data_IF_459015565252
#
_entry.id   IF_459015565252
#
_cell.length_a   1.000
_cell.length_b   1.000
_cell.length_c   1.000
_cell.angle_alpha   90.00
_cell.angle_beta   90.00
_cell.angle_gamma   90.00
#
_symmetry.space_group_name_H-M   'P 1'
#
loop_
_entity.id
_entity.type
_entity.pdbx_description
1 polymer ?
#
# COMPACT_ATOMS: atom_id res chain seq x y z
N UNK A 1 21.88 -20.75 -59.96
CA UNK A 1 22.09 -21.88 -59.63
C UNK A 1 23.35 -22.71 -59.63
N UNK A 2 23.10 -23.28 -58.09
CA UNK A 2 24.78 -24.73 -58.05
C UNK A 2 25.70 -23.98 -57.47
N UNK A 3 25.59 -24.06 -56.43
CA UNK A 3 26.35 -24.69 -54.77
C UNK A 3 27.44 -24.97 -54.94
N UNK A 4 28.94 -24.99 -54.61
CA UNK A 4 29.04 -25.80 -53.21
C UNK A 4 30.82 -25.93 -52.99
N UNK A 5 31.12 -25.46 -51.90
CA UNK A 5 32.49 -25.96 -51.58
C UNK A 5 33.12 -26.58 -50.85
N UNK A 6 33.92 -27.08 -51.41
CA UNK A 6 34.87 -28.31 -50.56
C UNK A 6 36.06 -28.17 -49.93
N UNK A 7 36.04 -27.96 -48.44
CA UNK A 7 37.30 -28.23 -47.74
C UNK A 7 37.59 -29.28 -47.24
N UNK A 8 39.59 -29.58 -47.27
CA UNK A 8 40.00 -30.91 -47.15
C UNK A 8 41.41 -29.88 -45.82
N UNK A 9 41.42 -30.42 -44.61
CA UNK A 9 42.43 -29.89 -43.84
C UNK A 9 42.58 -31.35 -43.26
N UNK A 10 43.91 -32.06 -43.67
CA UNK A 10 44.45 -33.01 -42.54
C UNK A 10 45.55 -32.61 -42.10
N UNK A 11 45.12 -32.48 -40.67
CA UNK A 11 46.83 -32.44 -39.75
C UNK A 11 46.60 -33.72 -38.69
N UNK A 12 47.88 -34.24 -38.50
CA UNK A 12 47.72 -35.33 -37.55
C UNK A 12 48.49 -34.57 -36.47
N UNK A 13 48.09 -35.62 -34.60
CA UNK A 13 47.97 -34.67 -33.77
C UNK A 13 49.51 -34.31 -33.05
N UNK A 14 49.70 -33.66 -32.76
CA UNK A 14 50.78 -33.78 -31.86
C UNK A 14 50.19 -32.35 -30.49
N UNK A 15 50.24 -33.13 -29.29
CA UNK A 15 49.51 -32.47 -27.91
C UNK A 15 50.78 -31.29 -27.78
N UNK A 16 50.25 -30.13 -27.63
CA UNK A 16 51.03 -28.97 -26.73
C UNK A 16 50.09 -28.17 -25.85
N UNK A 17 49.62 -28.76 -25.07
CA UNK A 17 48.73 -27.50 -24.13
C UNK A 17 48.98 -26.19 -23.69
N UNK A 18 48.94 -25.09 -24.72
CA UNK A 18 48.86 -23.73 -24.12
C UNK A 18 47.71 -23.53 -24.06
N UNK A 19 46.66 -23.91 -23.12
CA UNK A 19 45.63 -22.89 -23.09
C UNK A 19 45.99 -21.50 -22.88
N UNK A 20 45.41 -21.06 -24.25
CA UNK A 20 44.52 -19.91 -24.09
C UNK A 20 43.31 -19.82 -23.56
N UNK A 21 43.61 -19.59 -22.01
CA UNK A 21 42.66 -18.87 -21.08
C UNK A 21 41.92 -17.93 -21.82
N UNK A 22 40.81 -17.81 -22.90
CA UNK A 22 39.79 -17.05 -23.17
C UNK A 22 39.31 -16.13 -21.95
N UNK A 23 39.91 -14.96 -21.44
CA UNK A 23 39.53 -14.32 -20.01
C UNK A 23 37.75 -14.60 -20.78
N UNK A 24 36.63 -15.63 -20.71
CA UNK A 24 35.27 -15.37 -20.24
C UNK A 24 35.22 -14.15 -19.71
N UNK A 25 34.84 -12.75 -20.73
CA UNK A 25 34.51 -10.85 -19.85
C UNK A 25 32.90 -11.90 -19.33
N UNK A 26 33.35 -11.80 -18.25
CA UNK A 26 31.97 -11.93 -17.16
C UNK A 26 31.21 -10.89 -17.91
N UNK A 27 29.99 -11.03 -18.30
CA UNK A 27 28.85 -10.21 -18.63
C UNK A 27 28.60 -9.61 -17.75
N UNK A 28 28.64 -8.55 -17.66
CA UNK A 28 27.71 -7.74 -16.28
C UNK A 28 26.54 -8.15 -16.45
N UNK A 29 25.55 -8.47 -15.40
CA UNK A 29 24.09 -9.19 -15.47
C UNK A 29 23.41 -7.59 -16.56
N UNK A 30 22.56 -7.74 -17.21
CA UNK A 30 21.92 -7.04 -18.00
C UNK A 30 21.57 -5.81 -16.97
N UNK A 31 21.07 -4.89 -17.58
CA UNK A 31 20.83 -3.30 -16.92
C UNK A 31 18.93 -3.93 -17.12
N UNK A 32 18.23 -3.51 -16.37
CA UNK A 32 17.00 -4.07 -16.05
C UNK A 32 16.11 -2.77 -15.77
N UNK A 33 16.04 -1.70 -16.48
CA UNK A 33 14.98 -0.34 -15.57
C UNK A 33 13.60 -0.33 -14.66
N UNK A 34 13.35 0.04 -14.10
CA UNK A 34 11.94 -0.34 -13.74
C UNK A 34 10.63 0.68 -14.58
N UNK A 35 9.40 0.00 -14.59
CA UNK A 35 8.31 1.29 -15.35
C UNK A 35 8.37 2.13 -14.47
N UNK A 36 8.24 2.48 -13.11
CA UNK A 36 8.46 3.35 -12.31
C UNK A 36 9.43 2.94 -10.88
N UNK A 37 10.40 4.42 -10.79
CA UNK A 37 11.54 4.26 -10.37
C UNK A 37 11.34 5.13 -9.08
N UNK A 38 11.21 3.67 -7.70
CA UNK A 38 11.34 4.34 -6.32
C UNK A 38 12.53 3.82 -5.68
N UNK A 39 13.42 3.38 -6.33
CA UNK A 39 14.25 3.16 -5.27
C UNK A 39 15.84 4.56 -5.05
N UNK A 40 15.06 5.39 -4.83
CA UNK A 40 15.03 6.73 -4.71
C UNK A 40 14.15 7.53 -3.83
N UNK A 41 14.14 8.54 -3.03
CA UNK A 41 12.67 9.00 -2.48
C UNK A 41 12.30 10.15 -3.81
N UNK A 42 11.39 9.44 -3.97
CA UNK A 42 10.22 9.43 -5.48
C UNK A 42 8.80 9.49 -5.66
N UNK A 43 7.87 10.07 -5.98
CA UNK A 43 6.22 9.80 -6.36
C UNK A 43 5.89 9.54 -7.02
N UNK A 44 4.95 8.54 -8.03
CA UNK A 44 4.76 8.74 -8.55
C UNK A 44 3.00 7.81 -8.87
N UNK A 45 2.46 8.35 -10.04
CA UNK A 45 0.65 8.07 -9.91
C UNK A 45 0.57 6.89 -11.18
N UNK A 46 0.33 5.69 -10.49
CA UNK A 46 0.09 4.57 -11.60
C UNK A 46 -1.62 4.11 -11.70
N UNK A 47 -2.22 4.24 -12.34
CA UNK A 47 -3.16 3.55 -13.10
C UNK A 47 -4.58 4.85 -11.27
N UNK A 48 -3.90 5.75 -11.36
CA UNK A 48 -5.15 6.49 -10.74
C UNK A 48 -4.51 6.63 -9.24
N UNK A 49 -3.84 5.47 -8.73
CA UNK A 49 -3.13 5.39 -7.43
C UNK A 49 -1.64 5.90 -6.88
N UNK A 50 -1.56 6.64 -5.83
CA UNK A 50 -0.07 7.37 -5.72
C UNK A 50 0.35 6.12 -5.03
N UNK A 51 1.86 5.82 -5.57
CA UNK A 51 3.00 5.57 -4.60
C UNK A 51 3.78 6.27 -4.44
N UNK A 52 4.67 6.16 -3.32
CA UNK A 52 5.57 6.84 -2.84
C UNK A 52 6.62 6.46 -1.94
N UNK A 53 7.83 6.42 -1.81
CA UNK A 53 8.98 6.56 -1.18
C UNK A 53 9.85 7.54 -0.15
N UNK A 54 8.63 8.61 -0.64
CA UNK A 54 8.78 10.05 0.04
C UNK A 54 8.52 9.88 1.21
N UNK A 55 6.79 9.91 0.81
CA UNK A 55 5.60 9.86 2.53
C UNK A 55 5.57 7.80 2.71
N UNK A 56 5.92 7.99 4.14
CA UNK A 56 6.20 7.00 4.31
C UNK A 56 5.78 7.03 5.91
N UNK A 57 5.04 6.28 6.57
CA UNK A 57 4.50 6.24 7.70
C UNK A 57 6.04 5.93 8.74
N UNK A 58 5.38 6.52 9.78
CA UNK A 58 6.72 6.64 10.92
C UNK A 58 5.64 5.13 12.15
N UNK A 59 6.34 4.30 12.15
CA UNK A 59 5.78 3.59 13.13
C UNK A 59 6.09 2.01 12.86
N UNK A 60 6.57 1.43 12.01
CA UNK A 60 7.35 0.01 12.00
C UNK A 60 7.41 -0.94 13.70
N UNK A 61 8.06 0.08 14.40
CA UNK A 61 8.15 -0.72 15.63
C UNK A 61 7.57 0.16 16.81
N UNK A 62 6.58 1.37 16.61
CA UNK A 62 5.62 1.39 17.46
C UNK A 62 4.05 1.29 17.87
N UNK A 63 3.91 0.15 17.68
CA UNK A 63 2.52 -0.53 17.53
C UNK A 63 1.18 0.29 17.24
N UNK A 64 1.93 1.00 15.88
CA UNK A 64 1.18 2.18 14.90
C UNK A 64 0.62 1.75 13.77
N UNK A 65 1.31 0.69 13.35
CA UNK A 65 1.19 -0.12 12.38
C UNK A 65 0.30 -1.19 12.42
N UNK A 66 -0.62 -1.52 11.61
CA UNK A 66 -0.65 -3.09 12.12
C UNK A 66 -1.19 -3.94 10.67
N UNK A 67 0.26 -5.31 10.52
CA UNK A 67 0.48 -5.76 9.79
C UNK A 67 -0.80 -6.52 9.29
N UNK A 68 -1.34 -7.02 8.01
CA UNK A 68 -2.41 -7.29 7.43
C UNK A 68 -2.22 -8.49 6.61
N UNK A 69 -1.20 -8.18 5.45
CA UNK A 69 -0.14 -9.09 4.67
C UNK A 69 1.15 -9.34 5.06
N UNK A 70 1.76 -10.58 5.44
CA UNK A 70 3.37 -10.59 5.37
C UNK A 70 3.29 -11.98 3.84
N UNK A 71 4.07 -11.57 3.63
CA UNK A 71 4.60 -12.61 1.95
C UNK A 71 6.63 -13.04 2.45
N UNK A 72 6.56 -13.73 2.42
CA UNK A 72 8.22 -14.65 2.95
C UNK A 72 7.94 -15.44 2.06
N UNK A 73 9.98 -15.90 1.66
CA UNK A 73 10.34 -17.05 0.72
C UNK A 73 10.06 -18.51 1.38
N UNK A 74 9.80 -19.00 0.71
CA UNK A 74 10.03 -20.22 0.38
C UNK A 74 11.28 -20.82 0.11
N UNK A 75 12.25 -21.35 0.58
CA UNK A 75 13.89 -21.93 0.18
C UNK A 75 14.07 -21.02 -0.39
N UNK A 76 15.14 -20.98 -1.32
CA UNK A 76 15.84 -20.75 -2.13
C UNK A 76 15.21 -19.31 -3.37
N UNK A 77 13.75 -19.26 -3.37
CA UNK A 77 13.22 -18.58 -3.87
C UNK A 77 12.96 -17.37 -4.50
N UNK A 78 14.04 -16.65 -5.77
CA UNK A 78 13.60 -15.34 -5.82
C UNK A 78 12.80 -14.16 -5.38
N UNK A 79 11.53 -14.78 -5.29
CA UNK A 79 10.03 -14.25 -5.95
C UNK A 79 9.06 -14.35 -4.75
N UNK A 80 8.84 -13.97 -4.34
CA UNK A 80 6.91 -13.69 -3.29
C UNK A 80 5.83 -13.42 -3.76
N UNK A 81 4.56 -14.02 -3.25
CA UNK A 81 3.38 -13.20 -3.64
C UNK A 81 2.55 -14.03 -2.65
N UNK A 82 1.51 -13.29 -2.45
CA UNK A 82 0.30 -13.17 -1.71
C UNK A 82 -0.70 -12.23 -1.24
N UNK A 83 -1.51 -12.51 -0.34
CA UNK A 83 -2.52 -11.85 -0.02
C UNK A 83 -3.42 -12.35 1.19
N UNK A 84 -4.12 -10.74 1.97
CA UNK A 84 -4.72 -10.98 2.98
C UNK A 84 -5.97 -11.91 3.27
N UNK A 85 -6.40 -12.61 4.02
CA UNK A 85 -7.39 -13.44 4.61
C UNK A 85 -7.26 -14.13 6.22
N UNK A 86 -9.16 -14.02 6.99
CA UNK A 86 -9.22 -14.85 7.79
C UNK A 86 -9.36 -16.39 7.70
N UNK A 87 -9.37 -16.57 6.34
CA UNK A 87 -9.17 -18.25 5.93
C UNK A 87 -8.15 -18.71 6.26
N UNK A 88 -8.50 -19.56 6.88
CA UNK A 88 -7.53 -20.85 7.66
C UNK A 88 -6.76 -21.91 6.26
N UNK A 89 -6.54 -21.05 5.70
CA UNK A 89 -5.54 -21.35 4.28
C UNK A 89 -4.16 -21.01 3.91
N UNK A 90 -3.17 -21.99 3.28
CA UNK A 90 -2.26 -21.33 2.49
C UNK A 90 -2.25 -20.35 1.68
N UNK A 91 -1.24 -18.98 2.30
CA UNK A 91 -1.17 -17.74 1.15
C UNK A 91 -0.37 -18.31 -0.06
N UNK A 92 -0.85 -18.63 -1.17
CA UNK A 92 0.09 -18.60 -2.14
C UNK A 92 1.55 -19.29 -1.58
N UNK A 93 2.55 -18.27 -1.63
CA UNK A 93 4.14 -18.77 -1.53
C UNK A 93 4.35 -18.82 0.26
N UNK A 94 3.15 -18.95 1.25
CA UNK A 94 3.37 -18.76 2.88
C UNK A 94 2.85 -20.86 2.75
N UNK A 95 3.68 -21.18 3.90
CA UNK A 95 3.39 -22.50 3.77
C UNK A 95 2.22 -22.80 4.76
N UNK A 96 1.70 -21.56 5.64
CA UNK A 96 1.00 -21.60 6.58
C UNK A 96 0.03 -20.35 6.50
N UNK A 97 -1.12 -19.86 7.36
CA UNK A 97 -1.58 -18.88 7.01
C UNK A 97 -0.68 -17.44 7.33
N UNK A 98 0.32 -17.97 7.92
CA UNK A 98 1.13 -16.98 9.12
C UNK A 98 0.76 -16.94 10.22
N UNK A 99 0.93 -15.98 11.62
CA UNK A 99 0.29 -15.67 12.33
C UNK A 99 -1.04 -14.78 12.10
N UNK A 100 -2.36 -15.21 13.08
CA UNK A 100 -3.47 -14.37 13.00
C UNK A 100 -3.14 -12.90 12.88
N UNK A 101 -2.10 -12.75 13.31
CA UNK A 101 -1.46 -10.86 13.84
C UNK A 101 -0.56 -10.15 12.07
N UNK A 102 -0.38 -11.09 11.61
CA UNK A 102 -0.04 -10.45 10.24
C UNK A 102 -0.69 -10.82 9.01
N UNK A 103 -1.41 -12.00 9.27
CA UNK A 103 -2.67 -11.89 8.02
C UNK A 103 -3.57 -12.06 8.17
N UNK A 104 -4.79 -11.39 7.96
CA UNK A 104 -6.15 -11.39 8.39
C UNK A 104 -6.60 -10.15 7.11
N UNK A 105 -8.05 -10.46 7.80
CA UNK A 105 -8.83 -9.52 6.69
C UNK A 105 -8.94 -8.25 7.47
N UNK A 106 -9.04 -7.43 6.55
CA UNK A 106 -8.93 -5.62 6.88
C UNK A 106 -10.36 -5.36 6.72
N UNK A 107 -11.47 -4.77 7.23
CA UNK A 107 -12.16 -3.95 7.18
C UNK A 107 -11.79 -2.47 6.45
N UNK A 108 -12.54 -2.25 5.84
CA UNK A 108 -12.22 -0.92 5.26
C UNK A 108 -13.01 0.34 6.40
N UNK A 109 -13.38 -0.02 7.31
CA UNK A 109 -14.07 0.75 8.24
C UNK A 109 -13.06 0.74 9.34
N UNK A 110 -11.97 0.50 9.12
CA UNK A 110 -11.08 0.21 10.02
C UNK A 110 -9.54 1.00 9.41
N UNK A 111 -9.94 1.28 8.04
CA UNK A 111 -8.27 2.22 7.48
C UNK A 111 -9.36 3.41 7.69
N UNK A 112 -8.44 4.62 8.55
CA UNK A 112 -8.27 5.98 8.20
C UNK A 112 -8.23 6.23 6.78
N UNK A 113 -8.96 7.62 6.51
CA UNK A 113 -8.95 8.03 5.27
C UNK A 113 -7.99 9.10 5.50
N UNK A 114 -6.69 9.28 4.77
CA UNK A 114 -6.19 10.34 4.45
C UNK A 114 -6.53 11.04 3.18
N UNK A 115 -6.51 12.77 3.48
CA UNK A 115 -6.54 14.19 2.42
C UNK A 115 -5.49 14.30 1.78
N UNK A 116 -5.36 14.85 0.18
CA UNK A 116 -4.04 15.08 -0.52
C UNK A 116 -5.24 16.01 -0.61
N UNK A 117 -5.31 17.47 -0.76
CA UNK A 117 -5.57 18.56 -1.70
C UNK A 117 -7.20 18.27 -1.99
N UNK A 118 -7.85 18.26 -1.29
CA UNK A 118 -9.17 17.65 -1.09
C UNK A 118 -9.75 16.56 -1.19
N UNK A 119 -8.66 15.24 -2.00
CA UNK A 119 -9.14 13.71 -2.47
C UNK A 119 -8.85 13.04 -1.19
N UNK A 120 -9.89 11.82 -0.95
CA UNK A 120 -9.80 11.14 0.53
C UNK A 120 -8.90 9.66 -0.33
N UNK A 121 -8.03 8.79 0.52
CA UNK A 121 -7.65 7.89 0.50
C UNK A 121 -7.78 7.30 1.12
N UNK A 122 -7.75 5.49 0.65
CA UNK A 122 -6.84 4.77 1.78
C UNK A 122 -5.77 4.26 1.64
N UNK A 123 -4.66 4.59 2.34
CA UNK A 123 -3.45 4.22 2.88
C UNK A 123 -3.18 2.71 2.73
N UNK A 124 -1.98 2.02 2.42
CA UNK A 124 -1.47 1.38 2.71
C UNK A 124 -0.01 0.72 2.55
N UNK A 125 0.80 0.61 3.88
CA UNK A 125 2.16 1.20 3.92
C UNK A 125 3.10 -0.15 4.05
N UNK A 126 3.96 -0.43 2.74
CA UNK A 126 4.82 -1.45 2.86
C UNK A 126 6.20 -1.09 3.05
N UNK A 127 6.03 -2.33 4.30
CA UNK A 127 7.52 -2.61 4.81
C UNK A 127 8.36 -3.74 4.49
N UNK A 128 9.74 -3.75 3.91
CA UNK A 128 10.79 -4.39 3.27
C UNK A 128 11.65 -4.95 3.99
N UNK A 129 11.40 -6.05 4.51
CA UNK A 129 12.13 -6.44 5.50
C UNK A 129 13.30 -7.46 4.91
N UNK A 130 13.57 -6.88 4.19
CA UNK A 130 15.24 -7.60 4.09
C UNK A 130 16.64 -7.95 5.01
N UNK A 131 17.27 -9.20 4.43
CA UNK A 131 18.37 -9.21 5.76
C UNK A 131 19.45 -8.24 5.61
N UNK A 132 20.02 -7.65 7.09
CA UNK A 132 20.79 -6.79 6.71
C UNK A 132 22.17 -7.26 5.94
N UNK A 133 21.96 -8.71 5.90
CA UNK A 133 23.67 -9.06 5.72
C UNK A 133 23.72 -9.21 3.89
N UNK A 134 22.59 -8.89 3.50
CA UNK A 134 22.46 -9.38 1.91
C UNK A 134 22.80 -7.82 1.09
N UNK A 135 23.71 -8.45 -0.13
CA UNK A 135 24.44 -7.43 -1.07
C UNK A 135 23.53 -6.75 -1.97
N UNK A 136 22.27 -6.90 -1.70
CA UNK A 136 21.08 -6.72 -2.96
C UNK A 136 20.12 -6.07 -2.49
N UNK A 137 20.05 -4.90 -2.68
CA UNK A 137 19.02 -3.93 -1.99
C UNK A 137 17.59 -3.75 -2.71
N UNK A 138 17.94 -3.63 -3.93
CA UNK A 138 16.57 -3.43 -4.88
C UNK A 138 15.52 -4.96 -5.25
N UNK A 139 14.51 -4.47 -4.73
CA UNK A 139 13.39 -5.29 -5.01
C UNK A 139 12.06 -4.81 -5.77
N UNK A 140 11.58 -5.87 -7.11
CA UNK A 140 10.92 -5.32 -7.83
C UNK A 140 9.61 -5.67 -7.20
N UNK A 141 8.91 -4.84 -7.06
CA UNK A 141 7.33 -4.91 -7.45
C UNK A 141 6.79 -5.28 -8.63
N UNK A 142 5.82 -6.15 -8.76
CA UNK A 142 5.65 -6.97 -10.30
C UNK A 142 4.35 -6.65 -10.16
N UNK A 143 3.80 -7.13 -9.46
CA UNK A 143 1.84 -7.06 -9.48
C UNK A 143 1.35 -6.58 -8.16
N UNK A 144 0.30 -5.59 -8.08
CA UNK A 144 -0.17 -5.04 -7.10
C UNK A 144 -1.59 -5.00 -7.47
N UNK A 145 -2.84 -5.15 -6.77
CA UNK A 145 -3.84 -5.56 -6.60
C UNK A 145 -4.90 -5.46 -5.28
N UNK A 146 -5.62 -4.34 -5.77
CA UNK A 146 -7.00 -4.32 -4.20
C UNK A 146 -8.20 -5.19 -4.79
N UNK A 147 -8.82 -5.82 -4.07
CA UNK A 147 -10.34 -6.44 -4.09
C UNK A 147 -10.97 -6.25 -3.14
N UNK A 148 -11.69 -6.14 -3.17
CA UNK A 148 -13.43 -5.67 -2.42
C UNK A 148 -14.16 -6.86 -2.05
N UNK A 149 -14.63 -7.64 -1.00
CA UNK A 149 -15.88 -8.66 -0.83
C UNK A 149 -16.30 -8.66 0.42
N UNK A 150 -17.54 -9.09 0.52
CA UNK A 150 -18.52 -9.37 0.99
C UNK A 150 -18.24 -9.83 3.13
N UNK A 151 -16.72 -10.92 2.36
CA UNK A 151 -16.78 -11.45 3.77
C UNK A 151 -14.87 -11.56 3.65
N UNK A 152 -14.48 -11.32 5.24
CA UNK A 152 -13.02 -11.57 5.53
C UNK A 152 -12.10 -12.68 5.21
N UNK A 153 -12.99 -13.84 4.63
CA UNK A 153 -12.20 -15.10 4.59
C UNK A 153 -12.00 -15.61 3.19
N UNK A 154 -12.10 -14.84 2.26
CA UNK A 154 -11.22 -15.60 1.04
C UNK A 154 -10.65 -16.56 0.74
N UNK A 155 -9.84 -17.43 0.05
CA UNK A 155 -9.31 -18.66 0.11
C UNK A 155 -8.82 -19.30 -1.44
N UNK A 156 -9.14 -18.69 -2.39
CA UNK A 156 -9.13 -19.65 -3.40
C UNK A 156 -8.30 -18.17 -4.46
N UNK A 157 -8.06 -17.32 -4.43
CA UNK A 157 -7.04 -16.75 -5.19
C UNK A 157 -6.62 -17.29 -6.32
N UNK A 158 -6.56 -17.39 -7.59
CA UNK A 158 -5.80 -17.96 -8.57
C UNK A 158 -4.65 -16.60 -9.51
N UNK A 159 -3.60 -16.79 -9.00
CA UNK A 159 -2.79 -15.79 -9.57
C UNK A 159 -2.49 -16.03 -10.85
N UNK A 160 -1.97 -14.90 -11.72
CA UNK A 160 -1.80 -15.34 -12.99
C UNK A 160 -0.78 -16.11 -13.39
N UNK A 161 -0.65 -16.75 -14.77
CA UNK A 161 0.65 -17.89 -15.14
C UNK A 161 1.84 -17.33 -14.83
N UNK A 162 1.94 -16.12 -14.25
CA UNK A 162 3.28 -15.36 -13.87
C UNK A 162 2.35 -14.07 -13.11
N UNK A 163 2.57 -13.24 -12.34
CA UNK A 163 2.60 -12.32 -12.31
C UNK A 163 2.35 -10.56 -12.95
N UNK A 164 3.25 -11.16 -14.08
CA UNK A 164 3.18 -10.59 -15.66
C UNK A 164 1.74 -11.08 -15.98
N UNK A 165 0.64 -10.15 -16.22
CA UNK A 165 -0.59 -10.50 -16.81
C UNK A 165 -1.62 -10.38 -15.08
N UNK A 166 -2.34 -9.28 -15.19
CA UNK A 166 -4.00 -8.55 -14.92
C UNK A 166 -4.97 -9.47 -14.67
N UNK A 167 -4.65 -10.73 -14.55
CA UNK A 167 -5.71 -12.32 -14.83
C UNK A 167 -6.21 -13.19 -13.65
N UNK A 168 -5.41 -12.61 -12.45
CA UNK A 168 -5.71 -13.27 -11.09
C UNK A 168 -6.78 -12.94 -10.63
N UNK A 169 -7.63 -13.65 -9.97
CA UNK A 169 -8.80 -13.40 -9.29
C UNK A 169 -9.54 -14.53 -8.27
N UNK A 170 -10.41 -13.80 -7.52
CA UNK A 170 -10.90 -14.28 -6.41
C UNK A 170 -11.96 -15.30 -6.92
N UNK A 171 -13.00 -16.02 -6.30
CA UNK A 171 -13.70 -17.31 -7.06
C UNK A 171 -14.60 -16.35 -7.16
N UNK A 172 -15.33 -16.28 -9.02
CA UNK A 172 -17.04 -15.73 -8.96
C UNK A 172 -17.51 -15.40 -7.63
N UNK A 173 -18.04 -16.78 -7.19
CA UNK A 173 -18.96 -17.43 -6.05
C UNK A 173 -19.16 -16.21 -4.44
N UNK A 174 -17.65 -15.67 -4.17
CA UNK A 174 -17.51 -15.06 -2.85
C UNK A 174 -17.23 -13.40 -3.02
N UNK A 175 -18.67 -12.91 -4.60
CA UNK A 175 -18.73 -11.78 -4.38
C UNK A 175 -17.63 -10.21 -4.09
N UNK A 176 -16.30 -11.32 -4.55
CA UNK A 176 -15.06 -10.28 -4.40
C UNK A 176 -15.07 -9.17 -6.36
N UNK A 177 -14.78 -8.21 -6.12
CA UNK A 177 -14.17 -6.96 -7.09
C UNK A 177 -13.27 -6.57 -6.85
N UNK A 178 -12.49 -6.59 -8.52
CA UNK A 178 -11.25 -5.57 -8.27
C UNK A 178 -11.30 -4.15 -8.14
N UNK A 179 -10.87 -3.21 -7.24
CA UNK A 179 -10.89 -2.09 -7.17
C UNK A 179 -9.54 -1.48 -7.95
N UNK A 180 -8.57 -1.99 -8.08
CA UNK A 180 -7.27 -1.62 -8.06
C UNK A 180 -6.80 -2.35 -9.10
N UNK A 181 -5.57 -2.06 -10.27
CA UNK A 181 -4.55 -2.81 -10.83
C UNK A 181 -3.51 -2.39 -10.92
N UNK A 182 -2.34 -2.44 -10.95
CA UNK A 182 -1.21 -1.72 -11.64
C UNK A 182 -0.33 -2.28 -12.59
N UNK A 183 -1.27 -3.25 -13.26
CA UNK A 183 -0.94 -3.73 -14.67
C UNK A 183 -1.73 -3.36 -15.55
N UNK A 184 -2.87 -2.40 -15.11
CA UNK A 184 -4.50 -2.57 -15.70
C UNK A 184 -3.59 -1.29 -17.16
N UNK A 185 -3.33 -1.74 -18.70
CA UNK A 185 -3.14 -1.45 -20.06
C UNK A 185 -1.95 -2.00 -20.07
N UNK A 186 -1.27 -3.29 -19.31
CA UNK A 186 -0.18 -3.90 -19.77
C UNK A 186 0.93 -3.74 -18.49
N UNK A 187 2.23 -4.60 -18.44
CA UNK A 187 2.87 -5.18 -17.52
C UNK A 187 3.60 -4.24 -17.33
N UNK A 188 3.88 -3.34 -15.77
CA UNK A 188 4.39 -2.81 -15.11
C UNK A 188 5.37 -3.28 -14.10
N UNK A 189 6.44 -3.11 -13.64
CA UNK A 189 7.17 -2.92 -12.20
C UNK A 189 7.52 -1.86 -11.59
N UNK A 190 7.48 -1.78 -10.32
CA UNK A 190 7.45 -0.33 -9.60
C UNK A 190 9.06 -1.21 -9.01
N UNK A 191 10.64 -0.36 -9.14
CA UNK A 191 11.53 -0.72 -8.17
C UNK A 191 11.84 0.29 -6.83
N UNK A 192 12.12 -0.97 -5.87
CA UNK A 192 11.75 -0.54 -4.93
C UNK A 192 13.51 -0.67 -4.28
N UNK A 193 13.56 0.53 -3.86
CA UNK A 193 15.29 -0.10 -2.53
C UNK A 193 14.53 -0.23 -1.44
N UNK A 194 15.23 -0.84 -0.47
CA UNK A 194 14.82 -1.29 1.25
C UNK A 194 15.85 -0.53 2.34
N UNK A 195 17.37 -0.42 1.55
CA UNK A 195 18.24 0.16 2.00
C UNK A 195 17.56 1.84 2.09
N UNK A 196 16.31 2.23 1.31
CA UNK A 196 16.47 3.96 1.03
C UNK A 196 15.90 4.79 2.63
N UNK A 197 15.10 4.01 3.28
CA UNK A 197 14.97 4.31 4.74
C UNK A 197 15.91 3.86 5.84
N UNK A 198 16.78 4.99 6.15
CA UNK A 198 17.46 4.69 7.50
C UNK A 198 17.11 4.38 8.39
N UNK A 199 17.31 2.57 9.27
CA UNK A 199 16.60 2.40 10.26
C UNK A 199 15.48 1.40 10.52
N UNK A 200 16.18 0.36 9.76
CA UNK A 200 15.00 -0.97 9.58
C UNK A 200 13.85 -0.83 10.87
N UNK A 201 13.10 -0.35 11.11
CA UNK A 201 11.96 -0.60 12.21
C UNK A 201 11.42 1.19 12.59
N UNK A 202 11.73 2.01 12.06
CA UNK A 202 11.04 3.28 12.39
C UNK A 202 10.11 3.88 11.07
N UNK A 203 10.29 3.41 9.83
CA UNK A 203 9.84 4.12 9.14
C UNK A 203 8.90 3.01 8.12
N UNK A 204 8.14 2.77 7.67
CA UNK A 204 7.52 1.85 6.37
C UNK A 204 8.54 2.38 5.18
N UNK A 205 8.88 1.59 4.02
CA UNK A 205 9.59 1.81 2.54
C UNK A 205 8.80 1.98 1.45
N UNK A 206 7.51 2.01 1.84
CA UNK A 206 6.87 2.79 0.52
C UNK A 206 5.41 3.03 0.95
N UNK A 207 4.60 4.10 0.61
CA UNK A 207 3.40 4.01 0.66
C UNK A 207 2.16 4.14 -0.78
N UNK A 208 1.56 3.36 -0.54
CA UNK A 208 0.30 3.27 -1.77
C UNK A 208 -1.33 3.94 -1.14
N UNK A 209 -1.46 4.89 -2.01
CA UNK A 209 -2.40 5.44 -1.62
C UNK A 209 -3.71 5.42 -2.84
N UNK A 210 -4.96 4.70 -2.44
CA UNK A 210 -5.84 4.32 -3.69
C UNK A 210 -7.13 5.34 -3.08
N UNK A 211 -7.97 6.22 -4.24
CA UNK A 211 -8.98 7.33 -4.03
C UNK A 211 -9.85 6.62 -3.05
N UNK A 212 -10.46 7.29 -2.07
CA UNK A 212 -11.94 6.19 -1.92
C UNK A 212 -13.19 6.21 -2.66
N UNK A 213 -12.84 7.23 -3.80
CA UNK A 213 -14.11 7.48 -4.96
C UNK A 213 -14.18 5.33 -5.56
N UNK A 214 -12.96 4.93 -5.43
CA UNK A 214 -13.05 3.70 -6.19
C UNK A 214 -13.37 2.62 -5.40
N UNK A 215 -13.82 2.62 -4.10
CA UNK A 215 -14.36 1.83 -3.32
C UNK A 215 -15.96 1.51 -3.12
N UNK A 216 -16.00 0.44 -3.05
CA UNK A 216 -17.82 0.25 -2.92
C UNK A 216 -18.09 0.13 -1.51
N UNK A 217 -18.80 0.80 -0.82
CA UNK A 217 -19.07 0.87 0.50
C UNK A 217 -19.67 0.00 0.69
N UNK A 218 -20.51 -0.87 -0.07
CA UNK A 218 -20.91 -2.07 0.26
C UNK A 218 -20.54 -3.66 0.95
N UNK A 219 -19.49 -3.10 0.91
CA UNK A 219 -18.44 -4.32 0.58
C UNK A 219 -17.14 -3.87 1.97
N UNK A 220 -17.12 -4.62 2.81
CA UNK A 220 -16.65 -4.41 4.13
C UNK A 220 -15.32 -5.13 3.72
N UNK A 221 -14.71 -5.95 3.64
CA UNK A 221 -13.42 -6.30 3.44
C UNK A 221 -12.34 -6.27 2.66
N UNK A 222 -10.95 -5.61 2.43
CA UNK A 222 -10.45 -5.51 1.59
C UNK A 222 -8.97 -6.87 1.60
N UNK A 223 -8.90 -6.96 0.37
CA UNK A 223 -7.72 -8.01 -0.17
C UNK A 223 -6.91 -7.32 -1.01
N UNK A 224 -5.52 -7.01 -0.35
CA UNK A 224 -4.42 -6.41 -1.08
C UNK A 224 -3.59 -7.93 -1.31
N UNK A 225 -3.38 -7.73 -3.16
CA UNK A 225 -2.44 -8.91 -3.54
C UNK A 225 -0.90 -7.66 -3.76
N UNK A 226 0.23 -8.56 -3.51
CA UNK A 226 1.10 -8.54 -4.31
C UNK A 226 2.10 -9.28 -4.68
N UNK A 227 2.84 -9.59 -5.61
CA UNK A 227 4.01 -10.10 -6.04
C UNK A 227 4.92 -9.39 -6.22
N UNK A 228 6.49 -10.19 -5.92
CA UNK A 228 7.57 -9.12 -5.85
C UNK A 228 8.68 -9.82 -6.43
N UNK A 229 9.72 -9.49 -6.31
CA UNK A 229 11.31 -10.57 -6.76
C UNK A 229 11.18 -11.19 -7.99
N UNK A 230 10.14 -10.55 -9.11
CA UNK A 230 10.16 -11.25 -10.49
C UNK A 230 10.83 -11.00 -11.39
N UNK A 231 11.96 -9.76 -11.56
CA UNK A 231 12.44 -9.11 -12.48
C UNK A 231 13.84 -9.76 -12.38
N UNK A 232 14.78 -9.77 -13.03
CA UNK A 232 16.33 -10.41 -13.23
C UNK A 232 17.12 -9.18 -13.73
N UNK A 233 18.50 -9.54 -13.92
CA UNK A 233 19.33 -8.53 -14.05
C UNK A 233 19.62 -7.68 -12.61
N UNK A 234 19.99 -6.37 -13.32
CA UNK A 234 20.60 -5.46 -12.22
C UNK A 234 20.21 -3.52 -12.74
N UNK A 235 19.88 -2.96 -11.51
CA UNK A 235 19.74 -1.76 -11.82
C UNK A 235 20.71 -1.12 -10.82
N UNK A 236 20.93 0.56 -11.37
CA UNK A 236 21.17 1.47 -10.15
C UNK A 236 20.80 2.71 -10.06
N UNK A 237 20.19 2.90 -9.05
CA UNK A 237 19.43 4.01 -8.54
C UNK A 237 19.90 5.49 -9.22
N UNK A 238 19.17 6.54 -9.09
CA UNK A 238 19.64 7.56 -8.83
C UNK A 238 20.71 8.11 -8.29
N UNK A 239 20.51 7.70 -6.88
CA UNK A 239 20.87 8.23 -5.71
C UNK A 239 22.01 6.66 -4.91
N UNK A 240 22.04 5.74 -5.05
CA UNK A 240 22.47 4.57 -5.02
C UNK A 240 24.38 4.94 -5.26
N UNK A 241 25.26 3.71 -4.62
CA UNK A 241 26.77 4.08 -4.84
C UNK A 241 27.57 2.94 -6.19
N UNK A 242 26.04 2.05 -6.06
CA UNK A 242 26.34 0.67 -6.95
C UNK A 242 25.45 0.15 -7.76
N UNK A 243 25.59 -0.59 -8.53
CA UNK A 243 24.71 -1.51 -9.18
C UNK A 243 24.21 -2.92 -8.04
N UNK A 244 22.65 -2.63 -8.02
CA UNK A 244 22.43 -3.66 -7.42
C UNK A 244 21.35 -5.10 -7.89
N UNK A 245 21.29 -6.00 -7.73
CA UNK A 245 20.27 -7.08 -8.83
C UNK A 245 19.03 -7.11 -7.68
N UNK A 246 17.46 -7.25 -9.29
CA UNK A 246 16.99 -7.19 -8.23
C UNK A 246 16.42 -8.77 -8.00
N UNK A 247 16.31 -8.80 -6.21
CA UNK A 247 15.82 -10.05 -5.75
C UNK A 247 15.50 -9.80 -4.48
N UNK A 248 14.05 -10.94 -4.45
CA UNK A 248 14.17 -10.80 -2.79
C UNK A 248 15.29 -12.06 -2.44
N UNK A 249 15.43 -11.35 -0.99
CA UNK A 249 16.12 -12.10 -0.48
C UNK A 249 16.23 -12.61 1.24
N UNK A 250 15.87 -13.84 1.14
CA UNK A 250 15.86 -14.30 2.81
C UNK A 250 14.66 -13.33 3.80
N UNK A 251 13.84 -12.65 3.65
CA UNK A 251 13.38 -11.60 4.30
C UNK A 251 12.11 -11.72 3.71
N UNK A 252 11.01 -10.63 4.06
CA UNK A 252 9.71 -11.17 4.34
C UNK A 252 9.76 -9.41 3.88
N UNK A 253 8.27 -9.51 3.20
CA UNK A 253 7.54 -7.95 2.77
C UNK A 253 6.29 -8.12 3.71
N UNK A 254 6.20 -7.05 4.14
CA UNK A 254 5.08 -6.47 5.31
C UNK A 254 3.68 -5.37 4.84
N UNK A 255 2.90 -5.95 4.31
CA UNK A 255 1.59 -4.60 3.64
C UNK A 255 0.92 -4.16 5.48
N UNK A 256 1.27 -2.71 5.72
CA UNK A 256 0.22 -2.63 6.82
C UNK A 256 -0.72 -1.55 6.80
N UNK A 257 -1.88 -1.73 7.64
CA UNK A 257 -2.88 -0.60 7.61
C UNK A 257 -2.19 0.44 8.72
N UNK A 258 -2.63 2.07 8.56
CA UNK A 258 -2.01 3.04 10.16
C UNK A 258 -3.53 2.73 11.05
N UNK A 259 -3.39 2.34 12.51
CA UNK A 259 -4.34 2.45 13.14
C UNK A 259 -4.43 3.58 13.28
N UNK A 260 -5.79 4.20 13.11
CA UNK A 260 -6.31 5.39 12.89
C UNK A 260 -6.72 5.96 14.58
N UNK A 261 -6.25 7.23 14.79
CA UNK A 261 -6.52 8.02 16.12
C UNK A 261 -8.06 8.17 15.93
N UNK A 262 -8.72 9.04 17.20
CA UNK A 262 -10.02 8.82 16.77
C UNK A 262 -10.47 10.58 17.50
N UNK A 263 -10.82 11.07 16.75
CA UNK A 263 -11.57 12.67 16.70
C UNK A 263 -13.30 12.54 17.29
N UNK A 264 -13.86 12.72 18.49
CA UNK A 264 -14.91 12.55 18.93
C UNK A 264 -14.87 14.08 20.01
N UNK A 265 -16.49 13.84 19.63
CA UNK A 265 -16.61 14.88 20.53
C UNK A 265 -18.93 14.62 20.44
N UNK A 266 -19.46 15.94 20.86
CA UNK A 266 -20.49 16.33 21.61
C UNK A 266 -21.32 17.33 21.11
N UNK A 267 -22.50 16.70 20.01
CA UNK A 267 -23.05 18.34 19.89
C UNK A 267 -24.47 18.34 21.25
N UNK A 268 -24.47 20.01 21.41
CA UNK A 268 -25.31 19.90 22.79
C UNK A 268 -26.01 21.39 22.29
N UNK A 269 -27.59 21.63 22.91
CA UNK A 269 -27.86 22.69 22.70
C UNK A 269 -27.65 23.34 23.93
N UNK A 270 -26.55 24.47 23.64
CA UNK A 270 -25.90 25.53 24.88
C UNK A 270 -27.48 26.46 25.32
N UNK A 271 -27.86 26.25 26.30
CA UNK A 271 -28.99 27.28 26.43
C UNK A 271 -28.69 28.16 27.28
N UNK A 272 -27.51 28.94 27.81
CA UNK A 272 -26.77 29.88 28.30
C UNK A 272 -26.07 30.63 27.58
N UNK A 273 -25.58 30.26 26.81
CA UNK A 273 -24.59 30.72 25.50
C UNK A 273 -23.46 30.85 26.62
N UNK A 274 -22.69 30.40 26.96
CA UNK A 274 -21.62 29.91 27.98
C UNK A 274 -20.52 29.68 27.12
N UNK A 275 -20.72 28.07 26.13
CA UNK A 275 -19.96 27.37 25.79
C UNK A 275 -19.82 25.59 26.75
N UNK A 276 -19.96 25.98 27.93
CA UNK A 276 -20.10 24.30 28.35
C UNK A 276 -21.34 23.79 28.29
N UNK A 277 -20.77 22.16 28.12
CA UNK A 277 -22.23 21.56 28.05
C UNK A 277 -22.64 20.97 29.61
N UNK A 278 -23.34 21.47 29.84
CA UNK A 278 -24.27 21.20 31.60
C UNK A 278 -25.11 20.67 31.65
N UNK A 279 -25.44 20.27 33.17
CA UNK A 279 -26.36 19.65 33.42
C UNK A 279 -28.08 20.45 33.03
N UNK A 280 -28.87 19.75 32.34
CA UNK A 280 -29.86 20.43 31.98
C UNK A 280 -29.91 20.95 30.60
N UNK A 281 -29.04 20.79 29.82
CA UNK A 281 -28.47 20.86 28.22
C UNK A 281 -29.24 20.05 27.45
N UNK A 282 -29.53 19.92 26.54
CA UNK A 282 -29.88 18.50 25.68
C UNK A 282 -28.86 18.29 24.52
N UNK A 283 -28.44 17.13 24.48
CA UNK A 283 -27.71 16.63 23.68
C UNK A 283 -28.42 16.87 22.30
N UNK A 284 -27.91 16.75 21.06
CA UNK A 284 -28.62 16.99 19.85
C UNK A 284 -28.22 16.03 19.23
N UNK A 285 -29.33 15.00 18.50
CA UNK A 285 -29.13 13.85 17.54
C UNK A 285 -29.28 14.74 16.06
N UNK A 286 -28.62 13.86 15.06
CA UNK A 286 -29.19 14.18 13.56
C UNK A 286 -28.28 15.05 13.19
N UNK A 287 -27.31 15.71 13.41
CA UNK A 287 -26.23 17.05 13.42
C UNK A 287 -25.36 16.03 12.60
N UNK A 288 -25.02 16.98 11.45
CA UNK A 288 -24.09 16.54 10.35
C UNK A 288 -22.25 17.52 10.48
N UNK A 289 -21.59 16.51 11.41
CA UNK A 289 -20.10 17.09 12.11
C UNK A 289 -19.36 16.35 10.79
N UNK A 290 -18.56 17.15 9.66
CA UNK A 290 -17.47 16.55 9.07
C UNK A 290 -15.57 17.32 8.98
N UNK A 291 -15.27 16.25 8.25
CA UNK A 291 -14.08 17.36 8.20
C UNK A 291 -13.33 17.85 7.01
N UNK A 292 -13.53 19.08 7.01
CA UNK A 292 -13.06 20.04 5.68
C UNK A 292 -12.35 19.58 5.38
N UNK A 293 -11.50 19.14 4.38
CA UNK A 293 -10.15 18.42 3.93
C UNK A 293 -9.83 19.87 2.86
N UNK A 294 -10.72 20.68 2.36
CA UNK A 294 -10.03 21.20 1.15
C UNK A 294 -10.26 22.71 2.35
N UNK A 295 -10.75 22.80 3.01
CA UNK A 295 -10.89 24.24 4.09
C UNK A 295 -11.87 25.17 2.95
N UNK A 296 -13.01 24.46 2.48
CA UNK A 296 -13.95 25.74 1.76
C UNK A 296 -15.03 25.79 2.41
N UNK A 297 -15.25 25.38 3.57
CA UNK A 297 -16.25 25.98 4.55
C UNK A 297 -17.95 25.11 4.05
N UNK A 298 -17.32 24.17 3.25
CA UNK A 298 -19.02 23.14 2.44
C UNK A 298 -18.41 21.93 3.22
N UNK A 299 -19.62 20.97 2.90
CA UNK A 299 -19.61 19.87 3.13
C UNK A 299 -19.52 18.97 1.49
N UNK A 300 -18.34 18.76 0.69
CA UNK A 300 -18.15 17.99 -0.45
C UNK A 300 -18.20 17.01 -0.10
N UNK A 301 -18.65 16.33 -1.59
CA UNK A 301 -18.49 14.82 -1.92
C UNK A 301 -17.29 14.33 -1.65
N UNK A 302 -17.17 13.02 -0.77
CA UNK A 302 -16.16 12.46 -0.44
C UNK A 302 -15.13 12.92 0.75
N UNK A 303 -15.94 14.37 1.21
CA UNK A 303 -15.09 14.36 2.58
C UNK A 303 -16.08 13.64 3.79
N UNK A 304 -15.14 12.67 5.06
CA UNK A 304 -15.90 11.96 6.39
C UNK A 304 -16.25 13.45 6.73
N UNK A 305 -17.58 12.49 7.08
CA UNK A 305 -19.05 12.79 8.21
C UNK A 305 -19.53 12.28 8.83
N UNK A 306 -19.84 12.77 10.15
CA UNK A 306 -20.20 11.87 11.61
C UNK A 306 -22.03 12.22 11.24
N UNK A 307 -22.92 11.79 11.41
CA UNK A 307 -24.13 12.04 12.12
C UNK A 307 -24.29 11.66 13.65
N UNK A 308 -24.42 12.81 14.44
CA UNK A 308 -24.44 12.46 15.89
C UNK A 308 -25.72 11.73 16.43
N UNK A 309 -25.69 11.17 17.40
CA UNK A 309 -26.39 10.07 17.81
C UNK A 309 -27.46 10.29 18.68
N UNK A 310 -27.98 9.88 19.49
CA UNK A 310 -29.14 9.75 20.60
C UNK A 310 -28.51 10.97 21.26
N UNK A 311 -27.27 10.88 21.70
CA UNK A 311 -26.50 11.35 22.85
C UNK A 311 -25.96 12.69 22.52
N UNK A 312 -25.86 12.87 21.31
CA UNK A 312 -25.33 13.96 20.38
C UNK A 312 -23.54 13.56 20.03
N UNK A 313 -23.68 12.32 20.22
CA UNK A 313 -21.77 12.03 19.90
C UNK A 313 -21.82 11.71 18.66
N UNK A 314 -20.75 11.96 18.17
CA UNK A 314 -19.94 12.02 16.82
C UNK A 314 -18.49 11.38 17.33
N UNK A 315 -17.96 10.77 15.84
CA UNK A 315 -16.84 10.29 16.12
C UNK A 315 -16.02 9.95 14.61
N UNK A 316 -14.79 10.15 14.00
CA UNK A 316 -14.34 10.24 12.79
C UNK A 316 -12.63 9.08 13.36
N UNK A 317 -12.54 8.19 12.52
CA UNK A 317 -10.95 7.84 12.80
C UNK A 317 -10.31 8.46 11.95
N UNK A 318 -8.77 8.80 12.36
CA UNK A 318 -8.37 9.40 10.85
C UNK A 318 -6.65 9.11 11.57
N UNK A 319 -5.52 9.09 10.37
CA UNK A 319 -4.66 8.98 10.87
C UNK A 319 -4.07 10.14 11.70
N UNK A 320 -2.61 10.12 12.25
CA UNK A 320 -2.14 11.36 12.75
C UNK A 320 -2.16 12.12 11.72
N UNK A 321 -2.17 13.65 12.46
CA UNK A 321 -2.26 14.74 11.39
C UNK A 321 -3.53 15.60 11.67
N UNK A 322 -3.30 16.98 10.94
CA UNK A 322 -4.37 18.46 11.33
C UNK A 322 -5.02 17.75 10.51
N UNK A 323 -6.50 18.24 11.43
CA UNK A 323 -7.76 17.96 10.66
C UNK A 323 -8.45 19.75 11.16
N UNK A 324 -9.45 19.81 10.41
CA UNK A 324 -10.26 20.99 10.25
C UNK A 324 -11.51 20.17 10.71
N UNK A 325 -12.62 20.78 11.63
CA UNK A 325 -13.98 19.79 12.23
C UNK A 325 -14.50 21.12 12.08
N UNK A 326 -15.74 20.96 11.50
CA UNK A 326 -16.90 21.39 10.84
C UNK A 326 -18.52 21.17 11.27
N UNK A 327 -19.47 21.91 11.57
CA UNK A 327 -20.30 21.28 11.63
C UNK A 327 -21.35 21.72 10.35
N UNK A 328 -22.28 21.49 9.72
CA UNK A 328 -23.25 21.70 8.60
C UNK A 328 -24.51 22.44 9.18
N UNK A 329 -24.28 23.67 8.74
CA UNK A 329 -25.43 25.10 9.44
C UNK A 329 -27.15 24.02 9.16
N UNK A 330 -27.51 24.20 10.11
CA UNK A 330 -29.38 23.85 10.15
C UNK A 330 -29.79 25.07 10.28
N UNK A 331 -30.85 25.11 9.61
CA UNK A 331 -31.86 26.02 9.71
C UNK A 331 -32.54 26.44 10.92
N UNK A 332 -32.84 27.21 11.42
CA UNK A 332 -33.07 27.75 13.33
C UNK A 332 -32.24 27.95 13.83
N UNK A 333 -30.94 27.43 13.65
CA UNK A 333 -29.93 27.61 14.75
C UNK A 333 -28.94 28.04 14.39
N UNK A 334 -27.87 28.65 15.42
CA UNK A 334 -26.75 29.03 15.76
C UNK A 334 -25.82 28.65 16.00
N UNK A 335 -24.61 27.95 15.47
CA UNK A 335 -23.26 27.91 16.24
C UNK A 335 -22.88 28.69 17.15
N UNK A 336 -23.16 27.93 18.06
CA UNK A 336 -22.42 28.97 19.42
C UNK A 336 -20.72 28.61 19.67
N UNK A 337 -20.58 27.43 19.49
CA UNK A 337 -19.03 26.91 19.74
C UNK A 337 -18.23 25.80 18.32
N UNK A 338 -17.34 26.47 17.94
CA UNK A 338 -16.33 26.93 18.06
C UNK A 338 -16.83 28.76 17.17
N UNK A 339 -16.70 29.33 18.25
CA UNK A 339 -16.61 30.95 17.95
C UNK A 339 -15.53 31.79 17.44
N UNK A 340 -15.04 30.81 16.89
CA UNK A 340 -13.74 31.56 15.57
C UNK A 340 -14.82 32.20 14.54
N UNK A 341 -14.10 33.12 13.34
CA UNK A 341 -14.13 33.56 12.36
C UNK A 341 -14.87 32.52 11.22
N UNK A 342 -14.63 31.24 11.49
CA UNK A 342 -14.84 30.66 10.80
C UNK A 342 -15.71 29.24 11.14
N UNK A 343 -16.04 28.93 12.16
CA UNK A 343 -16.69 28.31 12.99
C UNK A 343 -16.14 26.65 12.89
N UNK A 344 -15.05 26.20 13.23
CA UNK A 344 -14.02 25.24 13.09
C UNK A 344 -13.01 25.12 14.20
N UNK A 345 -12.67 23.57 14.68
CA UNK A 345 -12.10 22.93 15.69
C UNK A 345 -10.88 22.67 14.72
N UNK A 346 -9.29 23.11 14.76
CA UNK A 346 -8.39 22.15 14.86
C UNK A 346 -7.66 21.45 15.37
N UNK A 347 -7.85 19.85 15.18
CA UNK A 347 -7.04 18.84 15.84
C UNK A 347 -5.73 19.00 14.74
N UNK A 348 -4.71 18.11 16.10
CA UNK A 348 -3.22 17.59 15.72
C UNK A 348 -2.66 16.62 16.48
#
# INVERSE_FOLDING_TARGET
>A
FGASVKFAVAEAPVASSVAVSINAWFAASPLNPPTYDLTFANTVTINGAIFSSSDVATGAGTGLLDPFVRISQQGNNTSEQGYNTDASVKVLDDTTQGGSQYVHAVNISDIPIQFINGVGYYRFDLDINESNTSTSQNLSLDSLQIWQASVGNLSDYDPGAAPDQSTGAFPAGDNASLIYNMDAGGDKFVGLNGNLQPGSGNTTDMSLLVPVSSFDPSKPYIYLYSAMGYQDGTYQGPTESAQSTWTSESGFEEWNRQIGQVIDGHKFNDLNADGVWEAGEPALAGWTIYIDANNNNTLDAGEPFAVTDANGYYKFTVTPGTYTIREQPQAGWTQDAPNNAQGEFTIT
#
